data_IF_419757461200
#
_entry.id   IF_419757461200
#
_cell.length_a   1.000
_cell.length_b   1.000
_cell.length_c   1.000
_cell.angle_alpha   90.00
_cell.angle_beta   90.00
_cell.angle_gamma   90.00
#
_symmetry.space_group_name_H-M   'P 1'
#
loop_
_entity.id
_entity.type
_entity.pdbx_description
1 polymer ?
#
# COMPACT_ATOMS: atom_id res chain seq x y z
N UNK A 1 -3.22 -4.88 -18.56
CA UNK A 1 -3.54 -3.88 -17.83
C UNK A 1 -3.12 -4.20 -15.81
N UNK A 2 -2.90 -3.11 -15.42
CA UNK A 2 -2.86 -2.75 -14.11
C UNK A 2 -4.08 -2.17 -13.94
N UNK A 3 -4.78 -2.76 -12.62
CA UNK A 3 -5.74 -2.27 -11.79
C UNK A 3 -5.81 -1.92 -10.01
N UNK A 4 -6.02 -0.84 -9.69
CA UNK A 4 -5.56 -0.63 -8.01
C UNK A 4 -7.14 0.22 -7.74
N UNK A 5 -7.77 -0.28 -6.95
CA UNK A 5 -9.11 0.21 -6.37
C UNK A 5 -8.98 1.13 -5.14
N UNK A 6 -7.67 1.16 -4.81
CA UNK A 6 -7.75 2.11 -3.43
C UNK A 6 -8.70 1.29 -2.30
N UNK A 7 -9.43 1.88 -1.15
CA UNK A 7 -10.43 0.90 -0.40
C UNK A 7 -11.70 1.28 -1.22
N UNK A 8 -12.39 0.27 -0.96
CA UNK A 8 -13.63 0.44 -1.65
C UNK A 8 -14.63 -1.16 -1.68
N UNK A 9 -15.95 -0.89 -2.04
CA UNK A 9 -16.65 -1.78 -1.93
C UNK A 9 -16.96 -2.33 -3.06
N UNK A 10 -17.57 -4.37 -3.49
CA UNK A 10 -17.94 -4.12 -4.74
C UNK A 10 -18.28 -2.89 -5.25
N UNK A 11 -18.32 -2.34 -6.33
CA UNK A 11 -19.24 -1.45 -7.37
C UNK A 11 -19.08 -1.85 -8.46
N UNK A 12 -19.85 -1.48 -9.43
CA UNK A 12 -20.30 -1.45 -11.07
C UNK A 12 -18.97 -0.97 -11.73
N UNK A 13 -18.25 0.42 -11.15
CA UNK A 13 -17.85 0.99 -12.20
C UNK A 13 -15.75 -0.39 -12.16
N UNK A 14 -15.72 -0.72 -10.66
CA UNK A 14 -14.94 -1.94 -10.99
C UNK A 14 -14.66 -3.27 -11.75
N UNK A 15 -16.23 -3.53 -11.88
CA UNK A 15 -16.49 -4.31 -12.44
C UNK A 15 -16.62 -4.11 -14.29
N UNK A 16 -16.94 -2.81 -14.59
CA UNK A 16 -17.14 -1.99 -15.93
C UNK A 16 -15.69 -2.31 -16.49
N UNK A 17 -14.54 -1.35 -15.85
CA UNK A 17 -13.28 -1.22 -16.49
C UNK A 17 -12.52 -2.14 -15.43
N UNK A 18 -12.47 -3.31 -14.68
CA UNK A 18 -11.79 -4.05 -14.27
C UNK A 18 -11.63 -4.89 -15.52
N UNK A 19 -12.11 -5.32 -16.01
CA UNK A 19 -12.28 -6.76 -16.90
C UNK A 19 -10.96 -7.24 -17.56
N UNK A 20 -10.64 -8.34 -16.83
CA UNK A 20 -9.59 -8.78 -17.81
C UNK A 20 -8.22 -8.57 -17.96
N UNK A 21 -8.13 -7.82 -16.53
CA UNK A 21 -7.12 -7.13 -16.03
C UNK A 21 -5.59 -7.96 -16.01
N UNK A 22 -4.60 -7.66 -15.98
CA UNK A 22 -3.32 -9.16 -15.58
C UNK A 22 -3.26 -9.16 -14.47
N UNK A 23 -3.31 -7.59 -13.60
CA UNK A 23 -3.22 -7.54 -11.93
C UNK A 23 -4.50 -6.74 -11.82
N UNK A 24 -4.82 -7.19 -10.71
CA UNK A 24 -6.36 -6.33 -10.08
C UNK A 24 -6.09 -6.30 -8.16
N UNK A 25 -5.76 -5.36 -7.69
CA UNK A 25 -5.92 -5.20 -6.75
C UNK A 25 -6.75 -4.32 -5.42
N UNK A 26 -7.39 -5.02 -4.93
CA UNK A 26 -8.43 -5.02 -4.33
C UNK A 26 -8.46 -4.75 -2.79
N UNK A 27 -8.94 -3.63 -1.78
CA UNK A 27 -9.14 -3.65 -0.39
C UNK A 27 -9.88 -5.20 -0.06
N UNK A 28 -9.19 -5.97 0.88
CA UNK A 28 -9.97 -6.76 1.83
C UNK A 28 -9.69 -7.05 2.65
N UNK A 29 -10.35 -6.32 3.86
CA UNK A 29 -10.19 -6.46 5.03
C UNK A 29 -10.25 -8.07 6.20
N UNK A 30 -10.07 -8.31 6.72
CA UNK A 30 -10.38 -10.02 7.73
C UNK A 30 -11.61 -10.16 7.50
N UNK A 31 -11.98 -11.67 7.81
CA UNK A 31 -13.61 -11.63 8.50
C UNK A 31 -13.98 -11.36 9.46
N UNK A 32 -15.32 -11.12 9.60
CA UNK A 32 -15.67 -10.00 10.77
C UNK A 32 -15.36 -11.06 12.11
N UNK A 33 -15.50 -12.43 11.76
CA UNK A 33 -15.53 -13.29 13.02
C UNK A 33 -14.26 -13.17 13.73
N UNK A 34 -13.42 -13.41 12.98
CA UNK A 34 -11.86 -13.41 13.08
C UNK A 34 -11.55 -11.85 13.43
N UNK A 35 -12.05 -10.99 13.08
CA UNK A 35 -11.74 -9.38 13.97
C UNK A 35 -12.32 -9.66 15.20
N UNK A 36 -13.83 -9.80 15.32
CA UNK A 36 -14.17 -9.97 16.50
C UNK A 36 -13.65 -10.82 17.77
N UNK A 37 -12.73 -11.42 17.43
CA UNK A 37 -11.95 -12.46 18.12
C UNK A 37 -11.15 -12.33 18.36
N UNK A 38 -9.91 -11.58 17.87
CA UNK A 38 -8.52 -10.44 17.86
C UNK A 38 -8.45 -9.48 18.87
N UNK A 39 -9.57 -8.74 18.57
CA UNK A 39 -10.32 -7.47 19.30
C UNK A 39 -10.88 -7.39 20.40
N UNK A 40 -11.42 -8.58 20.79
CA UNK A 40 -12.19 -8.69 21.75
C UNK A 40 -13.94 -8.00 21.32
N UNK A 41 -14.06 -7.14 20.41
CA UNK A 41 -14.95 -6.84 20.13
C UNK A 41 -16.57 -7.24 20.12
N UNK A 42 -17.47 -7.33 20.53
CA UNK A 42 -18.95 -8.08 20.10
C UNK A 42 -19.30 -7.93 18.46
N UNK A 43 -19.53 -9.24 18.47
CA UNK A 43 -19.30 -9.61 16.69
C UNK A 43 -20.31 -8.70 15.64
N UNK A 44 -21.47 -8.09 16.23
CA UNK A 44 -21.95 -6.86 15.73
C UNK A 44 -21.32 -5.86 15.57
N UNK A 45 -20.55 -5.05 16.19
CA UNK A 45 -19.77 -4.05 16.26
C UNK A 45 -18.60 -4.40 14.69
N UNK A 46 -17.88 -5.66 15.15
CA UNK A 46 -16.59 -6.12 14.38
C UNK A 46 -17.32 -6.44 12.87
N UNK A 47 -19.00 -7.13 12.56
CA UNK A 47 -19.30 -7.13 11.04
C UNK A 47 -19.58 -5.51 10.94
N UNK A 48 -20.18 -4.88 11.56
CA UNK A 48 -20.21 -2.93 11.02
C UNK A 48 -18.97 -2.19 10.65
N UNK A 49 -18.06 -2.82 10.95
CA UNK A 49 -16.33 -2.52 10.89
C UNK A 49 -16.18 -3.04 8.90
N UNK A 50 -15.88 -4.74 9.24
CA UNK A 50 -15.32 -5.37 8.31
C UNK A 50 -16.59 -5.70 7.58
N UNK A 51 -17.37 -5.10 7.36
CA UNK A 51 -18.60 -5.62 5.90
C UNK A 51 -19.25 -3.67 5.81
N UNK A 52 -18.96 -3.26 7.04
CA UNK A 52 -20.45 -2.26 6.78
C UNK A 52 -19.04 -1.08 6.22
N UNK A 53 -17.88 -0.96 6.78
CA UNK A 53 -17.01 0.37 6.10
C UNK A 53 -16.42 -0.44 5.65
N UNK A 54 -15.40 -1.19 6.00
CA UNK A 54 -14.33 -2.24 4.37
C UNK A 54 -15.20 -2.99 3.90
N UNK A 55 -14.38 -3.84 3.44
CA UNK A 55 -15.05 -4.68 2.35
C UNK A 55 -14.28 -6.52 3.07
N UNK A 56 -15.28 -7.46 3.39
CA UNK A 56 -14.70 -8.37 3.74
C UNK A 56 -14.04 -9.20 2.41
N UNK A 57 -13.33 -10.61 2.39
CA UNK A 57 -12.42 -11.41 1.60
C UNK A 57 -13.81 -11.91 0.55
N UNK A 58 -14.25 -12.13 0.87
CA UNK A 58 -15.62 -12.58 -0.03
C UNK A 58 -16.42 -11.88 -0.61
N UNK A 59 -16.22 -10.56 -0.55
CA UNK A 59 -17.16 -9.31 -1.17
C UNK A 59 -15.87 -8.87 -2.03
N UNK A 60 -14.23 -8.94 -2.02
CA UNK A 60 -13.13 -8.52 -3.12
C UNK A 60 -13.58 -9.64 -4.04
N UNK A 61 -13.43 -11.07 -3.71
CA UNK A 61 -14.20 -12.22 -4.51
C UNK A 61 -14.60 -11.99 -5.25
N UNK A 62 -16.01 -11.67 -4.94
CA UNK A 62 -17.31 -11.19 -5.66
C UNK A 62 -16.64 -10.39 -6.88
N UNK A 63 -16.09 -9.34 -6.59
CA UNK A 63 -15.72 -8.40 -7.52
C UNK A 63 -14.45 -9.18 -8.79
N UNK A 64 -13.91 -9.90 -8.24
CA UNK A 64 -12.92 -10.96 -8.95
C UNK A 64 -13.15 -11.45 -10.13
N UNK A 65 -14.29 -12.58 -9.37
CA UNK A 65 -15.55 -12.95 -10.59
C UNK A 65 -15.99 -12.47 -11.14
N UNK A 66 -16.53 -10.92 -10.88
CA UNK A 66 -17.31 -10.71 -12.30
C UNK A 66 -16.05 -10.13 -12.79
N UNK A 67 -14.73 -9.66 -12.64
CA UNK A 67 -13.65 -9.13 -13.53
C UNK A 67 -12.97 -10.06 -14.49
N UNK A 68 -12.84 -11.33 -13.47
CA UNK A 68 -11.82 -12.34 -13.98
C UNK A 68 -10.18 -11.95 -14.48
N UNK A 69 -9.41 -11.52 -13.46
CA UNK A 69 -8.46 -10.89 -13.97
C UNK A 69 -7.35 -12.29 -14.03
N UNK A 70 -6.35 -11.73 -14.70
CA UNK A 70 -5.01 -13.26 -14.43
C UNK A 70 -4.65 -13.34 -13.35
N UNK A 71 -4.26 -12.15 -12.43
CA UNK A 71 -4.01 -12.49 -11.24
C UNK A 71 -4.77 -11.31 -9.90
N UNK A 72 -6.16 -11.73 -8.67
CA UNK A 72 -5.93 -11.02 -8.00
C UNK A 72 -5.35 -10.65 -7.07
N UNK A 73 -5.20 -9.55 -6.62
CA UNK A 73 -4.29 -9.44 -5.24
C UNK A 73 -5.50 -8.68 -3.81
N UNK A 74 -5.33 -8.73 -2.98
CA UNK A 74 -5.91 -9.18 -1.78
C UNK A 74 -4.93 -7.70 -1.06
N UNK A 75 -5.28 -6.27 -0.89
CA UNK A 75 -4.29 -5.75 -0.01
C UNK A 75 -5.20 -4.94 1.13
N UNK A 76 -4.57 -4.12 2.15
CA UNK A 76 -4.65 -3.48 3.33
C UNK A 76 -5.82 -4.18 3.40
N UNK A 77 -5.31 -5.42 4.45
CA UNK A 77 -5.90 -6.22 5.45
C UNK A 77 -4.72 -6.47 6.27
N UNK A 78 -5.34 -6.89 7.21
CA UNK A 78 -4.23 -7.50 9.21
C UNK A 78 -3.69 -8.92 8.40
N UNK A 79 -2.47 -9.00 8.21
CA UNK A 79 -1.99 -10.30 8.02
C UNK A 79 -1.53 -10.84 9.67
N UNK A 80 -1.68 -12.16 9.80
CA UNK A 80 -0.82 -12.59 10.89
C UNK A 80 -1.13 -14.15 10.45
N UNK A 81 -0.43 -15.15 11.13
CA UNK A 81 -0.15 -16.02 10.30
C UNK A 81 -1.49 -17.62 10.87
N UNK A 82 -2.55 -17.19 11.49
CA UNK A 82 -4.02 -17.57 12.33
C UNK A 82 -4.67 -17.10 10.90
N UNK A 83 -4.61 -15.44 10.73
CA UNK A 83 -5.69 -15.06 9.23
C UNK A 83 -5.16 -15.37 7.99
N UNK A 84 -4.35 -16.09 7.59
CA UNK A 84 -4.13 -16.67 6.07
C UNK A 84 -5.12 -17.23 5.68
N UNK A 85 -5.70 -18.40 6.37
CA UNK A 85 -6.47 -19.77 6.30
C UNK A 85 -7.94 -18.87 6.33
N UNK A 86 -8.06 -18.05 7.37
CA UNK A 86 -9.40 -17.67 7.36
C UNK A 86 -10.14 -16.69 6.16
N UNK A 87 -8.85 -15.82 5.71
CA UNK A 87 -8.94 -14.81 4.69
C UNK A 87 -8.98 -15.30 3.31
N UNK A 88 -8.40 -16.27 2.95
CA UNK A 88 -8.52 -17.46 1.99
C UNK A 88 -9.46 -17.76 2.17
N UNK A 89 -10.07 -19.19 2.93
CA UNK A 89 -11.43 -19.09 3.06
C UNK A 89 -12.50 -18.83 2.55
N UNK A 90 -12.23 -17.74 3.10
CA UNK A 90 -13.71 -16.64 2.86
C UNK A 90 -13.75 -16.04 1.47
N UNK A 91 -12.53 -15.69 1.23
CA UNK A 91 -12.35 -15.28 -0.42
C UNK A 91 -12.87 -16.45 -1.46
N UNK A 92 -12.49 -17.89 -1.26
CA UNK A 92 -12.70 -19.45 -1.58
C UNK A 92 -14.42 -19.12 -2.16
N UNK A 93 -15.06 -18.55 -0.80
CA UNK A 93 -17.21 -18.77 -1.25
C UNK A 93 -17.03 -18.15 -2.50
N UNK A 94 -16.69 -17.18 -3.31
CA UNK A 94 -17.00 -16.35 -4.10
C UNK A 94 -15.76 -16.29 -5.45
N UNK A 95 -14.53 -16.64 -5.41
CA UNK A 95 -13.68 -16.40 -5.83
C UNK A 95 -13.07 -17.79 -6.31
N UNK A 96 -12.93 -18.51 -7.39
CA UNK A 96 -11.29 -19.65 -7.95
C UNK A 96 -9.97 -19.95 -8.11
N UNK A 97 -10.52 -18.46 -8.57
CA UNK A 97 -8.79 -18.26 -9.44
C UNK A 97 -7.68 -17.84 -8.64
N UNK A 98 -6.90 -16.95 -9.68
CA UNK A 98 -5.77 -17.03 -8.84
C UNK A 98 -5.37 -15.80 -7.88
N UNK A 99 -4.92 -15.72 -6.95
CA UNK A 99 -4.93 -14.60 -5.99
C UNK A 99 -3.70 -14.63 -5.09
N UNK A 100 -2.97 -13.11 -4.82
CA UNK A 100 -1.83 -13.30 -4.02
C UNK A 100 -2.19 -12.43 -2.65
N UNK A 101 -2.13 -12.81 -1.53
CA UNK A 101 -2.35 -11.92 0.00
C UNK A 101 -0.82 -10.90 -0.17
N UNK A 102 -1.06 -10.00 -0.52
CA UNK A 102 -0.09 -8.54 -0.90
C UNK A 102 0.73 -8.87 0.96
N UNK A 103 1.59 -8.29 0.94
CA UNK A 103 2.53 -8.10 1.86
C UNK A 103 3.69 -6.99 1.70
N UNK A 104 4.20 -6.44 2.57
CA UNK A 104 4.96 -5.38 2.46
C UNK A 104 6.11 -5.93 1.71
N UNK A 105 6.50 -5.21 0.85
CA UNK A 105 8.15 -5.66 -0.24
C UNK A 105 7.62 -6.97 -1.55
N UNK A 106 6.18 -7.49 -1.21
CA UNK A 106 5.78 -7.97 -2.58
C UNK A 106 6.30 -7.47 -3.71
N UNK A 107 6.30 -8.30 -4.89
CA UNK A 107 6.97 -7.75 -5.82
C UNK A 107 5.92 -8.75 -6.85
N UNK A 108 5.54 -7.93 -8.05
CA UNK A 108 5.23 -8.82 -9.26
C UNK A 108 5.86 -8.45 -10.67
N UNK A 109 6.26 -9.12 -11.63
CA UNK A 109 6.92 -9.10 -12.52
C UNK A 109 5.95 -9.89 -13.89
N UNK A 110 5.09 -8.97 -14.55
CA UNK A 110 4.13 -8.81 -15.39
C UNK A 110 4.67 -8.92 -16.68
N UNK A 111 4.23 -10.24 -17.93
CA UNK A 111 4.58 -10.52 -18.96
C UNK A 111 3.24 -10.76 -19.81
N UNK A 112 3.48 -11.34 -20.99
CA UNK A 112 2.30 -11.63 -21.77
C UNK A 112 2.30 -13.10 -21.25
N UNK A 113 3.29 -14.15 -21.05
CA UNK A 113 3.26 -15.23 -20.60
C UNK A 113 3.12 -15.72 -19.35
N UNK A 114 3.62 -15.20 -18.78
CA UNK A 114 3.16 -15.39 -16.63
C UNK A 114 2.99 -13.87 -15.81
N UNK A 115 2.67 -13.55 -14.88
CA UNK A 115 3.12 -13.54 -13.75
C UNK A 115 3.74 -14.00 -12.49
N UNK A 116 4.95 -13.32 -11.92
CA UNK A 116 5.87 -13.63 -11.42
C UNK A 116 5.68 -13.13 -9.60
N UNK A 117 4.85 -13.84 -9.18
CA UNK A 117 5.53 -13.10 -7.73
C UNK A 117 6.64 -13.61 -6.90
N UNK A 118 6.86 -12.11 -5.91
CA UNK A 118 8.07 -12.79 -5.47
C UNK A 118 8.37 -10.95 -4.57
N UNK A 119 9.38 -11.88 -3.42
CA UNK A 119 9.22 -10.86 -2.02
C UNK A 119 10.85 -10.19 -2.37
N UNK A 120 10.45 -8.73 -2.23
CA UNK A 120 12.18 -7.96 -2.42
C UNK A 120 12.68 -7.72 -1.08
N UNK A 121 14.21 -8.33 -1.29
CA UNK A 121 14.99 -8.18 -0.24
C UNK A 121 15.55 -6.96 -0.23
N UNK A 122 15.81 -6.23 0.46
CA UNK A 122 16.34 -4.73 0.69
C UNK A 122 16.68 -4.46 2.11
N UNK A 123 18.00 -3.55 2.15
CA UNK A 123 18.37 -3.08 3.26
C UNK A 123 17.77 -2.01 4.31
N UNK A 124 17.47 -2.75 5.66
CA UNK A 124 16.44 -2.04 6.61
C UNK A 124 17.33 -0.91 7.14
N UNK A 125 18.63 -0.43 6.58
CA UNK A 125 19.29 0.65 6.78
C UNK A 125 19.29 1.35 5.59
N UNK A 126 18.59 1.63 4.99
CA UNK A 126 18.61 1.86 3.21
C UNK A 126 19.34 3.60 3.15
N UNK A 127 20.20 3.91 2.42
CA UNK A 127 20.94 5.71 2.47
C UNK A 127 19.75 6.08 0.65
N UNK A 128 19.62 7.44 1.00
CA UNK A 128 19.49 8.09 -0.57
C UNK A 128 20.15 7.18 -1.80
N UNK A 129 20.02 6.67 -2.49
CA UNK A 129 20.41 6.46 -4.02
C UNK A 129 20.70 7.74 -4.82
N UNK A 130 22.00 8.10 -5.63
CA UNK A 130 22.11 8.99 -5.94
C UNK A 130 21.90 9.28 -7.32
N UNK A 131 21.17 10.25 -8.02
CA UNK A 131 20.78 10.53 -9.16
C UNK A 131 21.18 9.61 -10.41
N UNK A 132 20.43 8.88 -11.48
CA UNK A 132 21.16 7.92 -12.26
C UNK A 132 21.93 7.87 -13.09
N UNK A 133 21.80 9.74 -13.49
CA UNK A 133 23.11 10.19 -14.60
C UNK A 133 23.27 11.35 -13.51
N UNK A 134 24.54 11.24 -13.09
CA UNK A 134 25.09 11.91 -12.41
C UNK A 134 25.45 13.57 -12.61
N UNK A 135 25.58 13.68 -14.55
CA UNK A 135 26.05 14.65 -15.28
C UNK A 135 24.83 15.68 -15.32
N UNK A 136 25.38 16.97 -15.05
CA UNK A 136 24.64 18.07 -15.36
C UNK A 136 24.59 18.85 -13.39
N UNK A 137 24.56 20.19 -13.46
CA UNK A 137 24.56 21.09 -12.16
C UNK A 137 23.26 21.02 -11.70
N UNK A 138 23.33 20.28 -10.51
CA UNK A 138 22.80 20.37 -9.45
C UNK A 138 21.55 22.01 -9.65
N UNK A 139 19.99 21.87 -9.65
CA UNK A 139 19.68 23.28 -9.63
C UNK A 139 19.95 24.26 -8.36
N UNK A 140 20.35 25.33 -8.68
CA UNK A 140 20.37 26.14 -6.90
C UNK A 140 19.02 25.95 -6.45
N UNK A 141 19.27 26.29 -4.91
CA UNK A 141 18.52 26.07 -4.21
C UNK A 141 17.50 27.66 -4.61
N UNK A 142 16.14 27.51 -4.40
CA UNK A 142 15.62 28.68 -4.87
C UNK A 142 14.80 29.07 -3.35
N UNK A 143 15.94 30.15 -3.18
CA UNK A 143 15.95 31.16 -2.08
C UNK A 143 14.43 31.94 -1.67
N UNK A 144 13.60 32.36 -2.88
CA UNK A 144 12.27 32.14 -2.11
C UNK A 144 11.35 31.34 -1.52
N UNK A 145 11.87 30.30 -1.22
CA UNK A 145 10.96 29.02 -0.50
C UNK A 145 11.95 28.85 0.38
N UNK A 146 13.21 29.56 0.83
CA UNK A 146 13.85 29.30 2.41
C UNK A 146 13.21 30.43 3.30
N UNK A 147 12.90 29.80 4.42
CA UNK A 147 12.47 30.47 5.63
C UNK A 147 12.90 30.15 6.34
N UNK A 148 14.45 31.52 7.16
CA UNK A 148 15.67 31.35 7.72
C UNK A 148 14.47 31.53 9.36
N UNK A 149 15.72 30.85 10.54
CA UNK A 149 15.15 31.28 11.55
C UNK A 149 14.78 32.73 12.02
N UNK A 150 14.20 33.27 12.54
CA UNK A 150 13.54 34.16 13.04
C UNK A 150 14.53 35.24 13.62
N UNK A 151 15.11 36.37 13.68
CA UNK A 151 16.08 36.88 13.98
C UNK A 151 16.13 37.09 15.69
N UNK A 152 15.15 36.19 16.09
CA UNK A 152 14.80 36.38 17.77
C UNK A 152 15.47 34.81 17.81
N UNK A 153 15.36 33.88 16.93
CA UNK A 153 15.61 32.29 17.13
C UNK A 153 17.07 32.24 17.06
N UNK A 154 17.93 33.01 15.99
CA UNK A 154 18.93 33.02 15.44
C UNK A 154 19.62 33.35 16.17
N UNK A 155 19.26 34.46 17.09
CA UNK A 155 20.13 35.76 18.02
C UNK A 155 20.26 34.55 19.47
N UNK A 156 19.57 33.46 19.52
CA UNK A 156 19.95 32.16 20.89
C UNK A 156 20.70 31.16 19.98
N UNK A 157 21.02 31.05 19.06
CA UNK A 157 22.08 30.57 18.55
C UNK A 157 23.26 30.06 19.42
N UNK A 158 23.60 29.14 19.84
CA UNK A 158 24.87 28.78 20.68
C UNK A 158 25.99 28.31 19.05
N UNK A 159 26.81 29.42 18.82
CA UNK A 159 27.98 28.76 17.77
C UNK A 159 28.98 27.67 18.79
N UNK A 160 29.22 26.81 17.21
CA UNK A 160 30.06 25.98 17.51
C UNK A 160 30.83 25.79 16.62
N UNK A 161 32.16 26.04 17.16
CA UNK A 161 33.64 26.19 16.68
C UNK A 161 33.65 25.19 15.33
N UNK A 162 33.90 25.63 14.13
CA UNK A 162 34.16 24.78 12.99
C UNK A 162 32.68 24.56 11.88
N UNK A 163 31.97 24.24 12.78
CA UNK A 163 30.54 24.55 12.53
C UNK A 163 30.16 26.04 11.49
N UNK A 164 29.78 25.99 10.29
CA UNK A 164 29.09 27.13 9.53
C UNK A 164 27.49 26.62 9.82
N UNK A 165 26.69 27.58 10.53
CA UNK A 165 25.17 27.36 10.62
C UNK A 165 24.52 28.26 9.81
N UNK A 166 25.15 29.58 8.80
CA UNK A 166 24.40 30.49 7.74
C UNK A 166 24.24 29.28 6.40
N UNK A 167 23.00 29.81 6.23
CA UNK A 167 22.54 28.86 4.48
C UNK A 167 22.99 29.58 3.52
N UNK A 168 23.74 29.29 2.96
CA UNK A 168 24.80 29.93 1.72
C UNK A 168 23.83 29.91 0.84
N UNK A 169 23.73 31.43 0.11
CA UNK A 169 22.82 32.18 -0.86
C UNK A 169 22.29 33.54 -0.72
N UNK A 170 22.58 34.03 0.28
CA UNK A 170 22.21 35.36 0.87
C UNK A 170 23.43 35.91 0.43
#
# INVERSE_FOLDING_TARGET
SFVFLGDGKPNEYMVEYGQNADLLIHEAFVPAAEYAKKTFLPYQIAANICHGVHCPPRSAGKTFSLTKPRLAVLYHLMLSEDLLIPILDDLRVTYDGPVALARDLMTFNITKEKITQRMAVVPDMAWPVPRHQPEGERPPMEQRYMFPLSDFLAAKEIPVEGVTTDIRGQ
#
